data_IF_822650678975
#
_entry.id   IF_822650678975
#
_cell.length_a   1.000
_cell.length_b   1.000
_cell.length_c   1.000
_cell.angle_alpha   90.00
_cell.angle_beta   90.00
_cell.angle_gamma   90.00
#
_symmetry.space_group_name_H-M   'P 1'
#
loop_
_entity.id
_entity.type
_entity.pdbx_description
1 polymer ?
#
# COMPACT_ATOMS: atom_id res chain seq x y z
N UNK A 1 14.53 -19.03 -12.15
CA UNK A 1 13.16 -19.10 -12.49
C UNK A 1 12.82 -17.66 -11.04
N UNK A 2 12.34 -16.77 -11.82
CA UNK A 2 12.07 -15.82 -10.84
C UNK A 2 10.21 -16.06 -10.77
N UNK A 3 10.32 -16.71 -9.10
CA UNK A 3 8.52 -16.66 -8.85
C UNK A 3 8.10 -15.13 -8.11
N UNK A 4 7.36 -14.45 -8.45
CA UNK A 4 7.34 -13.26 -7.88
C UNK A 4 6.28 -13.75 -6.51
N UNK A 5 6.55 -13.56 -5.82
CA UNK A 5 5.58 -13.68 -4.59
C UNK A 5 4.64 -13.37 -4.65
N UNK A 6 3.09 -13.91 -4.79
CA UNK A 6 1.57 -12.97 -5.30
C UNK A 6 1.42 -12.11 -3.87
N UNK A 7 2.49 -10.48 -4.02
CA UNK A 7 2.44 -9.92 -3.54
C UNK A 7 1.21 -8.83 -4.19
N UNK A 8 -0.06 -8.55 -3.99
CA UNK A 8 -1.07 -8.50 -4.64
C UNK A 8 -0.67 -6.70 -5.46
N UNK A 9 0.06 -6.84 -6.51
CA UNK A 9 0.90 -5.75 -6.84
C UNK A 9 -0.79 -4.63 -7.17
N UNK A 10 -0.74 -3.46 -6.86
CA UNK A 10 -1.61 -2.62 -7.71
C UNK A 10 -1.14 -2.05 -9.15
N UNK A 11 -0.85 -3.08 -9.59
CA UNK A 11 0.48 -2.96 -11.09
C UNK A 11 -0.93 -2.67 -12.06
N UNK A 12 -2.08 -2.70 -12.23
CA UNK A 12 -2.55 -2.01 -13.68
C UNK A 12 -3.84 -1.54 -13.62
N UNK A 13 -4.61 -1.28 -11.51
CA UNK A 13 -5.56 -0.37 -11.56
C UNK A 13 -5.50 0.99 -11.38
N UNK A 14 -4.39 1.99 -10.89
CA UNK A 14 -3.92 2.79 -10.60
C UNK A 14 -4.38 4.20 -11.10
N UNK A 15 -4.70 4.18 -12.47
CA UNK A 15 -5.05 5.44 -13.57
C UNK A 15 -6.16 5.62 -13.16
N UNK A 16 -7.12 4.67 -13.36
CA UNK A 16 -8.43 4.52 -13.67
C UNK A 16 -9.26 5.08 -12.39
N UNK A 17 -8.60 4.32 -10.93
CA UNK A 17 -8.85 5.05 -9.53
C UNK A 17 -8.77 5.90 -9.85
N UNK A 18 -7.55 6.43 -9.70
CA UNK A 18 -6.68 7.92 -9.58
C UNK A 18 -8.43 8.71 -10.36
N UNK A 19 -8.49 8.54 -11.36
CA UNK A 19 -9.24 9.46 -12.70
C UNK A 19 -10.72 9.90 -12.07
N UNK A 20 -11.00 8.08 -11.40
CA UNK A 20 -12.59 8.99 -10.80
C UNK A 20 -12.37 9.47 -9.69
N UNK A 21 -11.09 9.09 -8.56
CA UNK A 21 -11.54 9.80 -7.51
C UNK A 21 -10.80 11.35 -7.45
N UNK A 22 -10.05 11.74 -8.14
CA UNK A 22 -9.85 13.23 -9.18
C UNK A 22 -11.54 13.88 -9.50
N UNK A 23 -12.10 13.07 -9.88
CA UNK A 23 -13.44 13.52 -10.59
C UNK A 23 -14.24 13.66 -9.84
N UNK A 24 -14.18 12.73 -8.94
CA UNK A 24 -15.10 13.05 -7.92
C UNK A 24 -14.90 13.85 -6.59
N UNK A 25 -13.75 14.51 -6.62
CA UNK A 25 -13.19 15.67 -5.63
C UNK A 25 -13.76 17.30 -6.37
N UNK A 26 -13.65 17.14 -8.07
CA UNK A 26 -13.71 17.81 -8.85
C UNK A 26 -15.37 18.23 -8.66
N UNK A 27 -16.02 17.14 -9.08
CA UNK A 27 -17.30 17.14 -8.80
C UNK A 27 -18.43 17.86 -7.72
N UNK A 28 -17.44 17.13 -6.61
CA UNK A 28 -17.92 17.69 -4.99
C UNK A 28 -17.59 19.42 -4.76
N UNK A 29 -16.94 19.99 -5.68
CA UNK A 29 -16.37 21.18 -5.69
C UNK A 29 -17.38 21.90 -6.39
N UNK A 30 -18.12 21.85 -7.16
CA UNK A 30 -19.46 22.55 -7.89
C UNK A 30 -20.40 22.45 -6.61
N UNK A 31 -20.53 21.96 -5.75
CA UNK A 31 -21.63 22.25 -4.53
C UNK A 31 -21.51 23.31 -4.15
N UNK A 32 -22.56 23.45 -3.16
CA UNK A 32 -22.25 25.08 -2.65
C UNK A 32 -21.67 24.47 -1.03
N UNK A 33 -20.79 25.28 -0.71
CA UNK A 33 -20.02 25.52 0.64
C UNK A 33 -20.93 24.70 1.48
N UNK A 34 -21.99 25.02 1.58
CA UNK A 34 -22.79 24.14 2.97
C UNK A 34 -22.98 22.78 2.70
N UNK A 35 -22.47 22.01 1.45
CA UNK A 35 -22.93 20.93 1.46
C UNK A 35 -21.03 19.96 1.51
N UNK A 36 -20.90 21.16 2.05
CA UNK A 36 -18.85 20.50 2.17
C UNK A 36 -18.93 20.17 3.28
N UNK A 37 -18.20 18.53 3.64
CA UNK A 37 -18.21 17.97 5.27
C UNK A 37 -16.65 18.59 5.00
N UNK A 38 -15.93 18.80 6.54
CA UNK A 38 -14.73 18.76 7.17
C UNK A 38 -13.71 17.62 7.16
N UNK A 39 -12.48 17.49 6.94
CA UNK A 39 -11.41 16.31 7.14
C UNK A 39 -10.07 17.04 6.31
N UNK A 40 -9.28 16.60 6.69
CA UNK A 40 -8.04 16.85 6.15
C UNK A 40 -7.66 16.53 5.02
N UNK A 41 -8.44 16.33 3.89
CA UNK A 41 -8.22 15.92 2.35
C UNK A 41 -9.53 16.92 1.97
N UNK A 42 -10.21 17.67 2.84
CA UNK A 42 -11.91 17.83 2.36
C UNK A 42 -11.63 19.29 1.61
N UNK A 43 -12.81 19.72 0.68
CA UNK A 43 -13.65 20.18 0.12
C UNK A 43 -13.64 21.15 0.98
N UNK A 44 -13.06 21.92 1.66
CA UNK A 44 -12.85 22.98 3.17
C UNK A 44 -13.24 24.45 2.06
N UNK A 45 -14.97 24.92 2.04
CA UNK A 45 -15.55 25.69 1.18
C UNK A 45 -14.40 27.41 1.48
N UNK A 46 -13.47 27.12 2.68
CA UNK A 46 -12.50 28.51 2.46
C UNK A 46 -11.70 27.96 1.51
N UNK A 47 -10.63 26.65 1.23
CA UNK A 47 -9.74 26.70 0.26
C UNK A 47 -10.33 26.98 -1.26
N UNK A 48 -9.77 27.57 -1.95
CA UNK A 48 -10.02 27.42 -4.09
C UNK A 48 -10.03 25.74 -4.36
N UNK A 49 -11.29 24.88 -4.64
CA UNK A 49 -11.67 23.98 -5.45
C UNK A 49 -9.66 23.54 -6.35
N UNK A 50 -9.17 24.19 -6.89
CA UNK A 50 -8.06 23.89 -7.61
C UNK A 50 -6.75 23.27 -6.53
N UNK A 51 -7.23 24.51 -5.21
CA UNK A 51 -5.98 23.84 -4.13
C UNK A 51 -6.14 22.89 -3.59
N UNK A 52 -7.69 22.80 -3.58
CA UNK A 52 -8.02 21.02 -2.48
C UNK A 52 -7.72 19.89 -3.69
N UNK A 53 -7.94 19.95 -5.06
CA UNK A 53 -7.31 19.01 -6.45
C UNK A 53 -6.48 19.01 -6.00
N UNK A 54 -5.48 20.26 -6.30
CA UNK A 54 -3.36 19.74 -6.02
C UNK A 54 -3.13 19.26 -4.71
N UNK A 55 -3.95 20.00 -4.07
CA UNK A 55 -3.39 18.84 -2.62
C UNK A 55 -3.47 17.52 -2.35
N UNK A 56 -4.66 17.32 -2.47
CA UNK A 56 -5.61 15.86 -3.02
C UNK A 56 -4.40 15.18 -3.89
N UNK A 57 -4.17 15.37 -5.20
CA UNK A 57 -3.71 14.98 -6.13
C UNK A 57 -2.30 14.49 -5.88
N UNK A 58 -1.73 15.76 -5.24
CA UNK A 58 -0.47 15.57 -4.14
C UNK A 58 0.21 14.34 -3.13
N UNK A 59 -0.91 14.48 -2.46
CA UNK A 59 -1.07 13.32 -1.48
C UNK A 59 -1.00 11.80 -2.38
N UNK A 60 -2.07 11.73 -3.13
CA UNK A 60 -1.86 10.12 -3.78
C UNK A 60 -0.64 10.03 -4.69
N UNK A 61 0.18 10.82 -5.12
CA UNK A 61 0.94 10.72 -5.55
C UNK A 61 2.44 10.44 -5.01
N UNK A 62 2.19 11.09 -3.79
CA UNK A 62 3.23 11.02 -2.70
C UNK A 62 3.26 9.80 -1.91
N UNK A 63 2.30 9.37 -1.71
CA UNK A 63 1.30 8.07 -1.16
C UNK A 63 1.64 6.50 -1.93
N UNK A 64 1.65 7.06 -3.28
CA UNK A 64 2.13 5.60 -4.57
C UNK A 64 3.65 6.09 -4.90
N UNK A 65 4.15 7.16 -4.63
CA UNK A 65 5.45 7.14 -4.70
C UNK A 65 6.38 6.37 -3.78
N UNK A 66 5.74 6.64 -2.92
CA UNK A 66 6.29 5.82 -1.86
C UNK A 66 6.35 4.73 -1.18
N UNK A 67 4.72 4.02 -1.43
CA UNK A 67 4.34 2.60 -1.68
C UNK A 67 5.83 1.77 -2.24
N UNK A 68 5.64 2.64 -3.95
CA UNK A 68 6.94 1.54 -4.81
C UNK A 68 7.84 1.69 -4.99
N UNK A 69 8.75 3.05 -4.06
CA UNK A 69 9.84 3.18 -3.87
C UNK A 69 10.53 2.01 -2.57
N UNK A 70 9.55 2.05 -1.42
CA UNK A 70 9.72 1.16 -0.51
C UNK A 70 9.35 -0.18 -0.90
N UNK A 71 8.66 -0.82 -1.53
CA UNK A 71 8.47 -1.96 -2.16
C UNK A 71 9.75 -2.31 -2.96
N UNK A 72 10.23 -1.43 -4.09
CA UNK A 72 11.44 -2.03 -4.81
C UNK A 72 12.87 -1.85 -3.53
N UNK A 73 12.59 -0.89 -3.19
CA UNK A 73 14.19 -1.08 -2.08
C UNK A 73 14.11 -2.62 -0.93
N UNK A 74 13.01 -2.81 -0.80
CA UNK A 74 13.04 -3.70 0.15
C UNK A 74 12.93 -5.09 -0.60
N UNK A 75 12.43 -5.43 -1.90
CA UNK A 75 12.62 -6.31 -2.79
C UNK A 75 14.04 -6.92 -2.98
N UNK A 76 14.00 -5.59 -3.14
CA UNK A 76 16.11 -5.84 -3.64
C UNK A 76 16.96 -6.23 -2.57
N UNK A 77 16.71 -6.03 -1.16
CA UNK A 77 16.89 -6.20 0.07
C UNK A 77 17.05 -7.29 0.13
N UNK A 78 15.48 -8.14 0.33
CA UNK A 78 15.16 -9.62 -0.19
C UNK A 78 15.94 -10.02 -0.88
N UNK A 79 16.39 -10.02 -2.18
CA UNK A 79 16.81 -10.87 -3.11
C UNK A 79 18.19 -10.64 -2.89
N UNK A 80 19.39 -9.49 -2.55
CA UNK A 80 20.07 -9.98 -2.43
C UNK A 80 20.80 -10.64 -0.80
N UNK A 81 20.05 -10.51 0.11
CA UNK A 81 20.08 -11.27 1.04
C UNK A 81 20.34 -12.66 0.74
N UNK A 82 18.77 -13.21 0.21
CA UNK A 82 18.19 -14.36 -0.29
C UNK A 82 19.61 -15.01 -1.29
N UNK A 83 20.23 -14.02 -2.35
CA UNK A 83 21.57 -14.34 -3.08
C UNK A 83 22.97 -14.63 -2.29
N UNK A 84 22.83 -13.93 -1.44
CA UNK A 84 24.09 -14.03 -0.85
C UNK A 84 24.49 -15.30 -0.04
N UNK A 85 23.39 -16.22 0.53
CA UNK A 85 23.14 -17.25 1.00
C UNK A 85 23.29 -18.73 0.24
N UNK A 86 22.67 -18.42 -1.18
CA UNK A 86 23.12 -19.29 -2.09
C UNK A 86 24.57 -18.98 -2.92
N UNK A 87 25.37 -18.62 -2.64
CA UNK A 87 26.24 -17.98 -3.15
C UNK A 87 27.59 -18.19 -2.27
N UNK A 88 26.83 -18.24 -0.69
CA UNK A 88 28.07 -18.91 0.38
C UNK A 88 27.69 -20.00 0.41
N UNK A 89 26.84 -20.99 -0.18
CA UNK A 89 26.57 -22.43 0.15
C UNK A 89 26.02 -22.71 1.07
N UNK A 90 25.20 -21.69 1.95
CA UNK A 90 24.29 -22.04 3.03
C UNK A 90 23.25 -22.42 2.85
N UNK A 91 22.80 -21.99 1.66
CA UNK A 91 21.08 -22.42 1.04
C UNK A 91 21.57 -23.56 -0.43
N UNK A 92 20.25 -24.10 -0.90
CA UNK A 92 20.00 -24.55 -1.66
C UNK A 92 18.83 -23.69 -2.19
N UNK A 93 18.39 -23.91 -3.51
CA UNK A 93 17.04 -23.53 -3.95
C UNK A 93 16.16 -23.81 -3.10
N UNK A 94 15.86 -24.80 -3.23
CA UNK A 94 14.68 -25.73 -1.99
C UNK A 94 15.22 -24.86 -0.60
N UNK A 95 16.60 -24.83 0.18
CA UNK A 95 15.67 -23.68 1.19
C UNK A 95 15.35 -22.85 1.46
N UNK A 96 15.81 -21.88 0.36
CA UNK A 96 15.71 -20.22 -0.24
C UNK A 96 13.56 -20.55 -0.55
N UNK A 97 13.29 -21.81 -1.16
CA UNK A 97 12.08 -21.76 -1.45
C UNK A 97 10.84 -22.28 -0.23
N UNK A 98 11.74 -23.00 0.98
CA UNK A 98 10.60 -23.33 1.88
C UNK A 98 11.00 -22.20 3.12
N UNK A 99 11.87 -21.27 3.42
CA UNK A 99 12.16 -20.49 3.86
C UNK A 99 10.77 -19.28 3.35
N UNK A 100 10.10 -19.04 2.16
CA UNK A 100 9.20 -18.38 1.78
C UNK A 100 7.63 -19.04 1.73
N UNK A 101 8.25 -20.41 1.87
CA UNK A 101 7.11 -21.01 2.15
C UNK A 101 6.34 -20.57 3.69
N UNK A 102 7.51 -20.74 4.16
CA UNK A 102 7.32 -20.31 5.95
C UNK A 102 6.87 -19.38 6.18
N UNK A 103 7.66 -18.25 5.78
CA UNK A 103 6.67 -16.57 5.89
C UNK A 103 5.61 -16.78 5.74
N UNK A 104 5.02 -17.34 4.57
CA UNK A 104 4.00 -16.93 3.81
C UNK A 104 2.92 -18.06 4.87
N UNK A 105 3.38 -18.53 5.68
CA UNK A 105 2.59 -19.37 6.95
C UNK A 105 2.53 -18.62 8.72
N UNK A 106 3.33 -17.60 8.77
CA UNK A 106 3.89 -16.61 9.41
C UNK A 106 2.51 -15.71 10.49
N UNK A 107 2.00 -16.01 11.06
CA UNK A 107 0.61 -15.20 12.30
C UNK A 107 0.97 -13.75 11.32
N UNK A 108 2.09 -13.20 11.81
CA UNK A 108 2.31 -12.05 11.29
C UNK A 108 2.19 -11.60 9.79
N UNK A 109 2.50 -12.56 9.09
CA UNK A 109 2.30 -12.17 8.04
C UNK A 109 1.17 -12.28 7.68
N UNK A 110 0.37 -13.12 7.51
CA UNK A 110 -1.14 -13.43 7.47
C UNK A 110 -1.86 -12.54 7.84
N UNK A 111 -1.55 -11.78 9.00
CA UNK A 111 -2.36 -10.82 9.61
C UNK A 111 -1.99 -9.60 8.42
N UNK A 112 -0.94 -9.08 8.38
CA UNK A 112 -0.65 -8.14 6.77
C UNK A 112 -1.02 -7.98 6.05
N UNK A 113 -1.40 -9.47 5.03
CA UNK A 113 -1.78 -9.45 3.83
C UNK A 113 -3.45 -9.56 4.33
N UNK A 114 -3.70 -9.99 5.34
CA UNK A 114 -5.50 -9.28 5.51
C UNK A 114 -5.54 -8.00 5.73
N UNK A 115 -4.87 -7.64 6.67
CA UNK A 115 -5.22 -6.26 6.16
C UNK A 115 -4.85 -5.08 5.00
N UNK A 116 -3.85 -5.59 3.93
CA UNK A 116 -3.23 -5.22 2.60
C UNK A 116 -5.16 -5.67 2.12
N UNK A 117 -5.47 -6.47 2.27
CA UNK A 117 -6.63 -7.24 1.65
C UNK A 117 -7.89 -6.49 1.98
N UNK A 118 -7.82 -5.95 3.27
CA UNK A 118 -9.06 -5.40 3.55
C UNK A 118 -8.83 -3.84 3.60
N UNK A 119 -7.74 -3.17 3.26
CA UNK A 119 -7.44 -2.05 2.76
C UNK A 119 -7.40 -1.66 1.58
N UNK A 120 -7.48 -2.90 0.11
CA UNK A 120 -7.76 -2.68 -0.84
C UNK A 120 -9.17 -2.40 -1.22
N UNK A 121 -9.71 -3.66 -0.52
CA UNK A 121 -11.09 -3.54 -0.89
C UNK A 121 -12.16 -2.49 -0.19
N UNK A 122 -12.22 -1.86 0.85
CA UNK A 122 -12.11 -0.45 1.16
C UNK A 122 -12.16 0.49 0.59
N UNK A 123 -10.84 0.63 0.29
CA UNK A 123 -10.18 1.92 -0.92
C UNK A 123 -10.64 1.71 -2.02
N UNK A 124 -10.89 0.83 -2.79
CA UNK A 124 -11.94 0.50 -4.29
C UNK A 124 -13.38 0.71 -4.26
N UNK A 125 -13.80 0.33 -2.63
CA UNK A 125 -15.71 1.02 -2.43
C UNK A 125 -15.54 2.40 -1.94
N UNK A 126 -14.34 2.53 -1.29
CA UNK A 126 -14.53 4.30 -1.21
C UNK A 126 -14.24 5.04 -2.37
N UNK A 127 -13.15 5.20 -3.51
CA UNK A 127 -13.19 5.49 -4.08
C UNK A 127 -14.93 5.33 -5.29
N UNK A 128 -15.52 4.28 -5.69
CA UNK A 128 -16.66 3.62 -6.02
C UNK A 128 -17.65 5.01 -5.20
N UNK A 129 -17.66 5.29 -4.24
CA UNK A 129 -18.37 5.63 -3.22
C UNK A 129 -18.41 7.25 -3.66
N UNK A 130 -17.30 7.95 -3.72
CA UNK A 130 -16.81 8.73 -3.81
C UNK A 130 -17.45 9.85 -5.74
N UNK A 131 -17.33 8.61 -6.19
CA UNK A 131 -17.63 8.86 -7.65
C UNK A 131 -18.91 9.08 -7.66
N UNK A 132 -19.89 7.84 -6.99
CA UNK A 132 -21.58 7.78 -7.06
C UNK A 132 -21.95 8.38 -6.19
N UNK A 133 -21.70 9.22 -5.27
CA UNK A 133 -21.83 10.26 -4.47
C UNK A 133 -21.62 11.22 -5.39
N UNK A 134 -20.96 11.97 -5.89
CA UNK A 134 -19.74 12.79 -6.83
C UNK A 134 -21.53 13.38 -7.85
N UNK A 135 -22.01 11.99 -8.24
CA UNK A 135 -23.17 12.26 -9.16
C UNK A 135 -24.54 12.84 -8.58
N UNK A 136 -24.87 12.08 -7.37
CA UNK A 136 -26.26 12.31 -6.97
C UNK A 136 -26.07 12.80 -5.76
N UNK A 137 -25.01 13.24 -4.77
CA UNK A 137 -25.28 14.24 -3.93
C UNK A 137 -23.58 14.58 -3.55
N UNK A 138 -23.35 15.44 -4.05
CA UNK A 138 -21.83 15.83 -3.52
C UNK A 138 -21.50 16.13 -2.01
N UNK A 139 -22.24 16.73 -1.47
CA UNK A 139 -21.87 16.80 -0.02
C UNK A 139 -20.95 15.29 0.58
N UNK A 140 -21.79 13.85 0.54
CA UNK A 140 -21.33 12.78 0.92
C UNK A 140 -19.49 12.21 0.08
N UNK A 141 -19.48 12.89 -0.98
CA UNK A 141 -17.99 12.91 -1.93
C UNK A 141 -16.97 12.71 -1.05
N UNK A 142 -16.95 14.39 -1.01
CA UNK A 142 -15.61 14.61 0.06
C UNK A 142 -15.27 13.61 1.49
N UNK A 143 -16.48 13.62 1.88
CA UNK A 143 -16.30 11.98 3.18
C UNK A 143 -16.07 10.97 2.49
N UNK A 144 -16.23 10.01 0.87
CA UNK A 144 -15.38 8.95 0.67
C UNK A 144 -14.28 8.74 0.08
N UNK A 145 -13.72 10.35 0.01
CA UNK A 145 -12.69 10.64 -0.95
C UNK A 145 -11.53 10.38 0.00
N UNK A 146 -11.71 11.18 1.38
CA UNK A 146 -10.54 11.69 2.34
C UNK A 146 -10.79 9.86 3.19
N UNK A 147 -11.90 8.82 3.38
CA UNK A 147 -11.96 7.60 3.07
C UNK A 147 -10.53 6.71 2.56
N UNK A 148 -11.06 7.17 1.24
CA UNK A 148 -9.80 6.67 0.26
C UNK A 148 -8.51 6.71 0.29
N UNK A 149 -7.94 7.96 0.80
CA UNK A 149 -6.63 8.18 1.01
C UNK A 149 -6.19 8.11 1.99
N UNK A 150 -6.90 7.84 3.37
CA UNK A 150 -6.53 6.96 4.44
C UNK A 150 -6.67 5.65 4.89
N UNK A 151 -6.91 5.22 3.65
CA UNK A 151 -7.02 3.76 3.27
C UNK A 151 -5.65 3.26 2.45
N UNK A 152 -5.14 4.20 1.29
CA UNK A 152 -4.02 4.13 0.69
C UNK A 152 -2.99 4.28 1.69
N UNK A 153 -3.33 5.54 2.71
CA UNK A 153 -2.45 5.30 3.73
C UNK A 153 -1.62 3.86 4.28
N UNK A 154 -2.89 3.34 4.73
CA UNK A 154 -2.61 1.68 5.65
C UNK A 154 -2.58 0.80 4.95
N UNK A 155 -2.74 1.01 3.73
CA UNK A 155 -2.05 0.23 2.70
C UNK A 155 -0.86 0.00 2.53
N UNK A 156 -0.07 0.95 2.38
CA UNK A 156 1.35 1.59 2.42
C UNK A 156 1.96 1.33 3.74
N UNK A 157 1.55 1.67 4.84
CA UNK A 157 1.93 1.07 6.40
C UNK A 157 1.93 -0.45 6.39
N UNK A 158 0.74 -1.21 6.14
CA UNK A 158 0.52 -2.54 5.64
C UNK A 158 1.82 -3.26 4.71
N UNK A 159 1.89 -2.92 3.81
CA UNK A 159 2.70 -3.41 3.32
C UNK A 159 4.23 -3.29 3.55
N UNK A 160 4.59 -2.00 4.08
CA UNK A 160 6.15 -1.79 4.60
C UNK A 160 6.33 -2.61 5.88
N UNK A 161 5.33 -2.68 7.18
CA UNK A 161 5.50 -3.73 7.66
C UNK A 161 5.64 -5.01 7.06
N UNK A 162 5.15 -5.15 6.22
CA UNK A 162 5.47 -6.92 5.64
C UNK A 162 6.37 -7.05 4.86
N UNK A 163 7.71 -6.10 4.36
CA UNK A 163 8.57 -6.11 4.05
C UNK A 163 9.28 -5.98 5.11
N UNK A 164 9.55 -5.41 6.37
CA UNK A 164 10.45 -5.09 7.37
C UNK A 164 10.25 -6.55 8.12
N UNK A 165 8.87 -7.03 8.05
CA UNK A 165 9.33 -8.47 8.74
C UNK A 165 9.83 -9.33 7.73
N UNK A 166 9.86 -9.97 6.88
CA UNK A 166 10.33 -11.07 5.76
C UNK A 166 11.87 -10.71 5.66
N UNK A 167 12.32 -9.20 5.84
CA UNK A 167 13.95 -8.74 5.74
C UNK A 167 14.25 -9.03 7.64
N UNK A 168 13.97 -9.59 8.57
CA UNK A 168 14.10 -9.42 9.50
C UNK A 168 14.28 -10.72 9.78
N UNK A 169 12.98 -11.66 9.57
CA UNK A 169 13.39 -13.31 9.52
C UNK A 169 14.28 -13.79 9.02
N UNK A 170 14.92 -13.26 7.34
CA UNK A 170 15.83 -13.43 6.71
C UNK A 170 17.03 -13.06 7.17
N UNK A 171 17.12 -11.92 8.27
CA UNK A 171 18.18 -11.71 8.91
C UNK A 171 18.44 -12.64 10.02
N UNK A 172 17.51 -12.33 11.21
CA UNK A 172 17.54 -13.90 12.18
C UNK A 172 18.14 -15.07 11.61
N UNK A 173 17.93 -15.60 10.59
CA UNK A 173 18.34 -16.69 9.96
C UNK A 173 20.35 -16.58 10.19
N UNK A 174 20.68 -15.48 10.00
CA UNK A 174 22.34 -15.45 9.54
C UNK A 174 22.83 -15.32 10.67
N UNK A 175 22.14 -15.09 12.13
CA UNK A 175 22.85 -14.92 13.57
C UNK A 175 23.00 -16.25 13.86
N UNK A 176 21.98 -17.03 13.74
CA UNK A 176 21.63 -18.53 14.37
C UNK A 176 22.77 -19.47 13.62
N UNK A 177 22.94 -19.63 12.16
CA UNK A 177 24.23 -19.96 11.39
C UNK A 177 25.46 -19.57 12.11
N UNK A 178 25.92 -18.82 12.63
CA UNK A 178 27.19 -18.59 13.21
C UNK A 178 27.15 -18.73 14.56
N UNK A 179 26.38 -19.65 15.48
CA UNK A 179 26.33 -19.78 16.55
C UNK A 179 26.32 -21.00 16.57
N UNK A 180 25.89 -22.09 15.75
CA UNK A 180 26.04 -23.06 15.70
C UNK A 180 27.73 -24.19 15.01
N UNK A 181 28.16 -23.13 14.81
CA UNK A 181 29.29 -23.11 14.31
C UNK A 181 30.74 -23.15 15.24
N UNK A 182 30.60 -22.74 16.65
CA UNK A 182 31.17 -22.69 17.42
C UNK A 182 31.52 -23.77 18.97
N UNK A 183 31.07 -25.24 18.94
CA UNK A 183 30.94 -26.27 19.61
C UNK A 183 31.67 -27.31 18.62
#
# INVERSE_FOLDING_TARGET
>A
MRHPMPVASLGREPMLVRTALIAAVALAMTAPPSARAAGKYTCDPSVPPEALIAGFTGELDRLYANYKSSEAAHQARLDAAGQARLDSGAWNAQDKAAFYARLAQAPAFLEQERAKKDATAGYMRAVELAFTSAQADPSGACGHANTAVRLLGELAVASQAQWVFMTRELEALGTRAGAAGAD
#
